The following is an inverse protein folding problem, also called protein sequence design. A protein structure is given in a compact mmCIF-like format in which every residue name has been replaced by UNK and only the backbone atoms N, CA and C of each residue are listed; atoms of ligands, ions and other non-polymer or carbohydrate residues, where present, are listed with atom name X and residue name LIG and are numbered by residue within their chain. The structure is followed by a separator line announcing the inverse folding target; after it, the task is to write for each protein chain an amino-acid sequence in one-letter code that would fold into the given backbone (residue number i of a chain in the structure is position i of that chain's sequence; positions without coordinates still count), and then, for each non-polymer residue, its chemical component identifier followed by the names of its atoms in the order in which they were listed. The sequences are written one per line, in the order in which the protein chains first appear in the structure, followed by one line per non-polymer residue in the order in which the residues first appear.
data_IF_995765163346
#
_entry.id   IF_995765163346
#
_cell.length_a   1.000
_cell.length_b   1.000
_cell.length_c   1.000
_cell.angle_alpha   90.00
_cell.angle_beta   90.00
_cell.angle_gamma   90.00
#
_symmetry.space_group_name_H-M   'P 1'
#
loop_
_entity.id
_entity.type
_entity.pdbx_description
1 polymer ?
#
# COMPACT_ATOMS: atom_id res chain seq x y z
N UNK A 1 0.09 0.04 15.08
CA UNK A 1 0.94 -1.09 13.98
C UNK A 1 0.96 0.29 12.18
N UNK A 2 1.27 -0.06 12.12
CA UNK A 2 1.05 0.98 10.43
C UNK A 2 1.50 0.05 9.06
N UNK A 3 0.52 0.03 8.20
CA UNK A 3 0.89 -0.33 6.76
C UNK A 3 0.40 0.65 5.91
N UNK A 4 1.30 1.42 5.47
CA UNK A 4 0.88 2.92 4.13
C UNK A 4 1.47 2.02 2.82
N UNK A 5 0.58 2.66 2.52
CA UNK A 5 1.15 3.00 0.96
C UNK A 5 1.64 4.43 0.12
N UNK A 6 2.71 4.74 -0.22
CA UNK A 6 2.92 6.05 -0.58
C UNK A 6 4.10 6.11 -1.90
N UNK A 7 5.36 7.42 -1.78
CA UNK A 7 6.15 7.28 -2.29
C UNK A 7 6.95 8.02 -0.97
N UNK A 8 8.60 7.12 -0.81
CA UNK A 8 9.16 7.86 0.41
C UNK A 8 9.77 8.63 0.28
N UNK A 9 9.83 9.95 0.50
CA UNK A 9 11.11 11.29 -0.02
C UNK A 9 11.14 11.49 1.10
N UNK A 10 12.33 12.13 0.98
CA UNK A 10 13.45 13.03 2.09
C UNK A 10 12.93 14.33 1.89
N UNK A 11 12.48 15.11 3.05
CA UNK A 11 12.39 15.99 2.86
C UNK A 11 13.14 17.33 2.40
N UNK A 12 14.30 17.36 2.56
CA UNK A 12 15.56 18.07 1.40
C UNK A 12 15.94 17.98 0.15
N UNK A 13 15.78 18.71 -0.34
CA UNK A 13 16.47 19.01 -1.81
C UNK A 13 17.67 18.68 -2.27
N UNK A 14 17.65 17.11 -1.72
CA UNK A 14 19.26 16.80 -2.07
C UNK A 14 19.02 15.68 -2.93
N UNK A 15 19.60 15.68 -4.10
CA UNK A 15 20.14 14.68 -5.15
C UNK A 15 19.82 12.96 -4.18
N UNK A 16 18.61 12.61 -4.85
CA UNK A 16 18.69 10.99 -4.11
C UNK A 16 19.66 10.17 -4.23
N UNK A 17 20.35 9.90 -5.82
CA UNK A 17 21.54 9.45 -6.15
C UNK A 17 22.49 9.55 -5.03
N UNK A 18 22.60 11.12 -5.15
CA UNK A 18 24.21 11.70 -3.70
C UNK A 18 23.66 11.22 -2.46
N UNK A 19 22.13 11.36 -2.21
CA UNK A 19 22.09 10.17 -0.58
C UNK A 19 22.09 9.45 -0.61
N UNK A 20 21.88 8.08 -1.45
CA UNK A 20 22.41 7.11 -1.89
C UNK A 20 23.53 6.39 -1.32
N UNK A 21 24.27 7.20 -2.23
CA UNK A 21 25.60 7.04 -2.21
C UNK A 21 26.43 7.41 -1.21
N UNK A 22 25.85 8.62 -0.25
CA UNK A 22 26.40 8.84 0.99
C UNK A 22 26.39 8.03 2.10
N UNK A 23 25.05 7.75 2.28
CA UNK A 23 24.59 6.97 2.90
C UNK A 23 24.78 5.09 3.32
N UNK A 24 24.98 5.08 2.12
CA UNK A 24 25.42 3.30 1.91
C UNK A 24 26.98 3.03 2.13
N UNK A 25 27.61 4.24 2.28
CA UNK A 25 29.06 4.25 3.26
C UNK A 25 28.58 3.99 4.49
N UNK A 26 29.34 3.05 5.22
CA UNK A 26 29.00 2.48 6.40
C UNK A 26 29.53 3.66 7.42
N UNK A 27 30.22 4.39 6.99
CA UNK A 27 30.99 5.43 7.97
C UNK A 27 30.01 6.28 8.03
N UNK A 28 29.28 6.99 6.97
CA UNK A 28 28.01 7.68 7.36
C UNK A 28 26.97 7.12 7.54
N UNK A 29 26.35 6.18 7.45
CA UNK A 29 24.82 5.40 7.72
C UNK A 29 24.30 5.99 9.37
N UNK A 30 25.14 6.53 10.39
CA UNK A 30 24.67 7.22 11.32
C UNK A 30 24.05 8.63 11.19
N UNK A 31 24.63 9.14 10.30
CA UNK A 31 23.78 10.35 9.41
C UNK A 31 22.14 9.84 8.86
N UNK A 32 22.51 8.92 8.07
CA UNK A 32 21.54 8.31 7.60
C UNK A 32 20.10 8.15 8.14
N UNK A 33 20.51 7.53 9.36
CA UNK A 33 19.40 7.27 10.43
C UNK A 33 19.02 8.50 11.29
N UNK A 34 19.69 9.48 11.27
CA UNK A 34 18.97 10.87 11.92
C UNK A 34 18.58 11.40 10.98
N UNK A 35 18.56 11.21 9.92
CA UNK A 35 17.21 11.77 8.19
C UNK A 35 16.01 11.58 8.50
N UNK A 36 14.84 13.06 7.88
CA UNK A 36 13.49 13.00 8.15
C UNK A 36 13.19 12.05 6.81
N UNK A 37 13.01 10.93 7.17
CA UNK A 37 12.10 10.00 6.04
C UNK A 37 10.77 10.19 5.87
N UNK A 38 9.85 11.03 4.99
CA UNK A 38 8.51 10.53 5.18
C UNK A 38 8.02 10.17 3.94
N UNK A 39 7.05 9.42 4.49
CA UNK A 39 6.24 8.60 3.28
C UNK A 39 5.22 9.43 3.30
N UNK A 40 5.45 10.11 1.62
CA UNK A 40 3.83 10.62 1.17
C UNK A 40 2.81 9.94 0.03
N UNK A 41 1.57 10.48 0.01
CA UNK A 41 0.89 10.10 -0.29
C UNK A 41 0.46 10.98 -1.41
N UNK A 42 0.85 10.95 -2.61
CA UNK A 42 0.14 12.29 -3.74
C UNK A 42 1.04 13.32 -3.11
N UNK A 43 0.33 14.50 -2.67
CA UNK A 43 1.31 15.40 -1.64
C UNK A 43 0.90 16.09 -0.42
N UNK A 44 0.62 14.63 0.42
CA UNK A 44 -0.27 14.97 1.61
C UNK A 44 1.04 13.59 2.15
N UNK A 45 2.04 14.05 3.52
CA UNK A 45 3.14 13.66 3.90
C UNK A 45 2.00 13.01 5.10
N UNK A 46 2.00 11.43 5.20
CA UNK A 46 1.53 10.26 6.09
C UNK A 46 2.01 10.14 7.43
N UNK A 47 3.32 9.86 7.46
CA UNK A 47 4.71 9.35 7.79
C UNK A 47 6.02 9.71 8.14
N UNK A 48 6.36 9.65 9.76
CA UNK A 48 8.11 9.68 9.17
C UNK A 48 8.54 8.19 9.39
N UNK A 49 9.42 7.73 8.39
CA UNK A 49 9.62 6.18 8.63
C UNK A 49 11.27 6.77 9.68
N UNK A 50 11.12 5.95 10.70
CA UNK A 50 12.36 5.73 11.44
C UNK A 50 13.23 4.27 11.72
N UNK A 51 14.71 4.55 10.69
CA UNK A 51 15.12 2.97 10.85
C UNK A 51 15.87 2.93 12.06
N UNK A 52 16.17 2.23 12.71
CA UNK A 52 16.98 1.57 13.92
C UNK A 52 18.42 0.85 13.46
N UNK A 53 18.14 0.08 12.34
CA UNK A 53 19.62 -0.21 12.45
C UNK A 53 20.10 -0.21 10.62
N UNK A 54 21.07 -0.59 10.39
CA UNK A 54 21.54 -0.06 9.12
C UNK A 54 21.03 -0.82 8.18
N UNK A 55 20.67 -2.44 8.71
CA UNK A 55 19.29 -3.10 7.62
C UNK A 55 17.71 -2.09 6.69
N UNK A 56 17.46 -1.59 8.38
CA UNK A 56 16.20 -0.53 7.80
C UNK A 56 16.57 0.63 7.31
N UNK A 57 17.58 1.36 7.15
CA UNK A 57 18.34 2.55 6.34
C UNK A 57 18.05 1.84 5.32
N UNK A 58 18.80 0.68 4.80
CA UNK A 58 19.09 0.15 3.21
C UNK A 58 17.80 -0.17 2.74
N UNK A 59 16.69 -0.73 3.36
CA UNK A 59 15.52 -0.43 2.62
C UNK A 59 14.88 0.89 1.86
N UNK A 60 15.12 2.15 2.98
CA UNK A 60 14.98 3.30 2.78
C UNK A 60 15.90 3.39 1.53
N UNK A 61 16.90 3.89 1.47
CA UNK A 61 17.88 3.85 0.27
C UNK A 61 17.61 3.18 -0.99
N UNK A 62 16.64 1.71 -0.68
CA UNK A 62 16.12 1.30 -1.97
C UNK A 62 15.61 2.07 -2.96
N UNK A 63 14.35 2.69 -2.16
CA UNK A 63 13.19 3.72 -2.09
C UNK A 63 13.80 4.73 -2.91
N UNK A 64 14.96 4.83 -2.86
CA UNK A 64 15.43 6.32 -3.44
C UNK A 64 15.17 6.07 -4.72
N UNK A 65 14.80 6.89 -5.55
CA UNK A 65 15.03 6.63 -7.10
C UNK A 65 15.85 7.57 -8.09
N UNK A 66 16.72 6.96 -8.85
CA UNK A 66 17.38 7.74 -9.67
C UNK A 66 16.99 8.11 -10.76
N UNK A 67 17.11 9.15 -11.33
CA UNK A 67 16.30 9.45 -12.77
C UNK A 67 15.80 8.32 -13.62
N UNK A 68 14.73 8.02 -13.63
CA UNK A 68 14.33 6.90 -14.71
C UNK A 68 14.09 5.79 -14.27
N UNK A 69 14.13 6.01 -13.21
CA UNK A 69 13.77 4.70 -11.89
C UNK A 69 12.05 4.46 -11.69
N UNK A 70 11.45 3.30 -12.14
CA UNK A 70 10.05 3.39 -12.60
C UNK A 70 9.03 2.93 -11.46
N UNK A 71 10.02 2.54 -10.41
CA UNK A 71 8.89 1.91 -9.38
C UNK A 71 8.06 3.04 -8.92
N UNK A 72 6.66 2.61 -8.42
CA UNK A 72 5.42 3.79 -8.20
C UNK A 72 5.15 3.44 -6.82
N UNK A 73 5.68 2.53 -5.91
CA UNK A 73 4.44 2.08 -4.76
C UNK A 73 5.42 1.96 -3.76
N UNK A 74 5.91 2.44 -2.74
CA UNK A 74 6.27 2.37 -1.76
C UNK A 74 5.57 1.61 -0.61
N UNK A 75 5.53 0.47 0.18
CA UNK A 75 5.10 -0.14 1.44
C UNK A 75 5.37 -0.30 2.39
N UNK A 76 5.16 0.59 3.52
CA UNK A 76 6.24 0.71 4.99
C UNK A 76 5.29 -0.20 6.12
N UNK A 77 5.29 -1.30 6.81
CA UNK A 77 4.99 -2.18 7.66
C UNK A 77 5.81 -1.84 8.66
N UNK A 78 5.16 -1.61 10.31
CA UNK A 78 5.78 -1.52 11.03
C UNK A 78 5.26 -0.75 12.29
N UNK A 79 5.61 -0.55 13.67
CA UNK A 79 5.35 -0.26 14.69
C UNK A 79 5.25 1.16 14.87
N UNK A 80 4.09 1.52 14.90
CA UNK A 80 3.49 3.26 15.32
C UNK A 80 3.98 3.50 16.79
N UNK A 81 4.97 4.14 16.48
CA UNK A 81 5.05 5.39 17.61
C UNK A 81 4.89 6.59 18.07
N UNK A 82 4.97 7.44 18.91
CA UNK A 82 4.45 8.54 18.86
C UNK A 82 4.98 9.86 18.09
N UNK A 83 3.64 10.65 17.79
CA UNK A 83 4.55 11.90 16.95
C UNK A 83 5.12 12.44 17.53
N UNK A 84 6.18 12.78 15.79
CA UNK A 84 7.24 14.05 16.34
C UNK A 84 6.93 15.31 16.87
N UNK A 85 8.21 15.96 17.55
CA UNK A 85 8.24 16.92 17.74
C UNK A 85 8.40 18.29 17.24
N UNK A 86 8.09 19.06 17.76
CA UNK A 86 7.38 20.34 16.61
C UNK A 86 9.15 21.04 16.48
N UNK A 87 10.27 20.57 17.44
CA UNK A 87 11.74 20.81 16.73
C UNK A 87 12.07 19.77 16.03
N UNK A 88 11.47 18.27 15.29
CA UNK A 88 12.12 17.58 14.58
C UNK A 88 11.45 18.03 13.10
N UNK A 89 12.18 17.52 11.89
CA UNK A 89 11.55 16.84 11.20
C UNK A 89 10.80 18.35 9.93
N UNK A 90 11.56 19.41 10.45
CA UNK A 90 10.96 20.82 9.79
C UNK A 90 9.59 21.03 10.68
N UNK A 91 9.08 21.01 11.75
CA UNK A 91 7.95 20.64 12.57
C UNK A 91 6.76 20.14 12.52
N UNK A 92 7.36 18.64 11.18
CA UNK A 92 6.16 17.95 10.67
C UNK A 92 5.47 17.43 12.22
N UNK A 93 4.54 17.59 12.56
CA UNK A 93 3.94 16.79 13.52
C UNK A 93 3.07 15.14 13.18
N UNK A 94 3.76 14.44 12.38
CA UNK A 94 3.73 13.55 11.99
C UNK A 94 4.06 11.68 13.17
N UNK A 95 3.19 10.62 12.64
CA UNK A 95 3.54 9.64 13.10
C UNK A 95 4.36 9.24 13.16
N UNK A 96 5.65 8.79 13.80
CA UNK A 96 6.51 8.20 13.77
C UNK A 96 6.70 6.67 13.62
N UNK A 97 6.97 5.62 12.22
CA UNK A 97 6.79 4.66 12.46
C UNK A 97 8.21 3.80 12.31
N UNK A 98 8.30 2.83 12.69
CA UNK A 98 9.70 1.94 13.39
C UNK A 98 9.28 0.76 12.21
N UNK A 99 10.25 0.71 10.58
CA UNK A 99 9.65 -0.04 10.20
C UNK A 99 10.16 -1.45 10.05
N UNK A 100 9.03 -2.71 10.06
CA UNK A 100 9.54 -3.57 10.46
C UNK A 100 9.68 -4.68 8.68
N UNK A 101 9.08 -3.68 7.59
CA UNK A 101 9.59 -4.39 6.82
C UNK A 101 8.89 -2.94 5.50
N UNK A 102 9.68 -2.80 4.53
CA UNK A 102 9.63 -2.00 3.96
C UNK A 102 10.16 -2.49 2.31
N UNK A 103 9.77 -2.46 0.97
CA UNK A 103 9.43 -2.42 0.12
C UNK A 103 9.08 -1.26 -1.10
N UNK A 104 9.62 -1.29 -2.43
CA UNK A 104 8.92 -0.88 -3.50
C UNK A 104 8.85 -1.65 -4.90
N UNK A 105 7.86 -1.43 -5.37
CA UNK A 105 7.44 -2.41 -6.97
C UNK A 105 6.88 -1.45 -7.41
N UNK A 106 6.72 -1.89 -8.67
CA UNK A 106 5.97 -1.10 -10.08
C UNK A 106 4.33 -1.80 -10.41
N UNK A 107 3.72 -1.22 -10.29
CA UNK A 107 1.94 -1.46 -10.88
C UNK A 107 2.18 -2.29 -12.00
N UNK A 108 2.82 -1.91 -13.03
CA UNK A 108 3.35 -2.66 -14.44
C UNK A 108 3.85 -3.92 -14.02
N UNK A 109 4.79 -4.32 -13.29
CA UNK A 109 5.44 -5.44 -12.73
C UNK A 109 4.77 -6.51 -12.06
N UNK A 110 3.51 -5.79 -11.32
CA UNK A 110 3.05 -6.53 -10.50
C UNK A 110 1.85 -7.07 -11.20
N UNK A 111 1.45 -6.00 -12.22
CA UNK A 111 -0.02 -6.58 -13.71
C UNK A 111 0.57 -7.82 -14.17
N UNK A 112 2.21 -7.77 -14.74
CA UNK A 112 2.09 -8.91 -15.70
C UNK A 112 2.63 -10.36 -14.70
N UNK A 113 2.24 -10.85 -13.68
CA UNK A 113 1.89 -11.61 -12.30
C UNK A 113 0.77 -12.29 -12.27
N UNK A 114 -0.14 -11.57 -12.45
CA UNK A 114 -1.67 -11.74 -12.79
C UNK A 114 -2.21 -12.96 -13.49
N UNK A 115 -2.93 -13.29 -12.80
CA UNK A 115 -3.53 -14.60 -13.49
C UNK A 115 -4.54 -14.03 -14.44
N UNK A 116 -4.63 -14.19 -16.37
CA UNK A 116 -5.24 -13.90 -17.30
C UNK A 116 -6.67 -14.82 -17.00
N UNK A 117 -8.00 -14.35 -16.95
CA UNK A 117 -9.38 -14.55 -16.84
C UNK A 117 -9.18 -15.25 -18.45
N UNK A 118 -9.62 -16.15 -18.31
CA UNK A 118 -10.00 -17.21 -19.79
C UNK A 118 -11.04 -16.21 -20.97
N UNK A 119 -11.60 -14.91 -20.28
CA UNK A 119 -12.56 -14.63 -20.99
C UNK A 119 -11.83 -12.92 -21.58
N UNK A 120 -10.71 -12.94 -21.20
CA UNK A 120 -9.80 -11.76 -21.64
C UNK A 120 -8.87 -11.70 -22.93
N UNK A 121 -9.09 -11.19 -23.97
CA UNK A 121 -7.89 -11.32 -24.83
C UNK A 121 -6.85 -10.23 -24.24
N UNK A 122 -5.68 -11.32 -24.55
CA UNK A 122 -4.62 -11.15 -24.29
C UNK A 122 -3.53 -9.76 -23.74
N UNK A 123 -3.89 -9.32 -25.36
CA UNK A 123 -3.28 -7.80 -25.41
C UNK A 123 -4.12 -6.77 -24.49
N UNK A 124 -5.41 -6.93 -24.56
CA UNK A 124 -6.17 -6.66 -23.82
C UNK A 124 -6.61 -6.46 -22.50
N UNK A 125 -5.96 -7.64 -21.68
CA UNK A 125 -5.59 -8.57 -20.52
C UNK A 125 -4.81 -7.19 -20.04
N UNK A 126 -3.61 -7.22 -20.51
CA UNK A 126 -2.28 -6.64 -20.28
C UNK A 126 -2.80 -5.28 -19.91
N UNK A 127 -3.38 -4.30 -20.49
CA UNK A 127 -3.80 -2.71 -20.45
C UNK A 127 -4.42 -2.73 -19.00
N UNK A 128 -5.93 -3.79 -19.07
CA UNK A 128 -6.88 -3.98 -18.19
C UNK A 128 -5.63 -4.18 -16.79
N UNK A 129 -4.53 -5.21 -16.57
CA UNK A 129 -4.40 -5.39 -15.69
C UNK A 129 -3.02 -4.31 -14.88
N UNK A 130 -2.87 -3.79 -15.42
CA UNK A 130 -1.75 -2.42 -14.93
C UNK A 130 -2.95 -1.11 -14.57
N UNK A 131 -4.04 -0.99 -15.42
CA UNK A 131 -5.10 -0.04 -14.58
C UNK A 131 -5.97 -0.67 -13.33
N UNK A 132 -6.50 -1.63 -13.77
CA UNK A 132 -6.74 -2.48 -12.07
C UNK A 132 -5.57 -2.31 -11.15
N UNK A 133 -4.31 -2.38 -11.32
CA UNK A 133 -3.56 -2.55 -10.21
C UNK A 133 -3.60 -0.81 -9.19
N UNK A 134 -3.43 0.20 -10.48
CA UNK A 134 -3.01 1.21 -10.28
C UNK A 134 -4.50 2.00 -9.99
N UNK A 135 -5.39 1.62 -10.55
CA UNK A 135 -6.82 2.05 -9.72
C UNK A 135 -7.20 1.36 -8.26
N UNK A 136 -7.10 0.32 -7.89
CA UNK A 136 -7.15 -0.56 -6.53
C UNK A 136 -6.34 0.37 -5.92
N UNK A 137 -5.04 0.67 -5.83
CA UNK A 137 -3.93 0.97 -5.30
C UNK A 137 -4.23 2.58 -4.47
N UNK A 138 -4.35 3.51 -5.74
CA UNK A 138 -4.87 4.31 -6.17
C UNK A 138 -6.33 4.72 -4.72
N UNK A 139 -7.30 3.81 -5.01
CA UNK A 139 -8.51 3.74 -4.29
C UNK A 139 -8.45 3.88 -2.55
N UNK A 140 -7.54 3.25 -2.22
CA UNK A 140 -6.76 3.15 -0.88
C UNK A 140 -5.72 3.63 -0.07
N UNK A 141 -4.83 4.13 -1.26
CA UNK A 141 -3.96 5.20 -0.13
C UNK A 141 -4.68 6.28 1.08
N UNK A 142 -4.09 5.60 2.15
CA UNK A 142 -4.11 5.95 2.89
C UNK A 142 -3.21 5.99 4.29
N UNK A 143 -2.87 6.54 5.20
CA UNK A 143 -1.85 6.69 6.46
C UNK A 143 -1.66 4.72 7.02
N UNK A 144 -2.48 4.06 7.50
CA UNK A 144 -2.40 2.45 7.77
C UNK A 144 -2.90 2.46 8.98
N UNK A 145 -2.80 3.51 9.32
CA UNK A 145 -3.10 3.30 11.04
C UNK A 145 -4.03 3.38 11.75
N UNK A 146 -5.40 2.80 11.03
CA UNK A 146 -6.32 2.20 11.39
C UNK A 146 -6.33 0.42 11.02
N UNK A 147 -7.34 -0.35 11.66
CA UNK A 147 -7.24 -1.92 11.26
C UNK A 147 -8.18 -1.79 10.16
N UNK A 148 -8.96 -0.93 9.51
CA UNK A 148 -9.51 -1.23 8.02
C UNK A 148 -8.49 -0.80 6.84
N UNK A 149 -7.71 0.43 7.32
CA UNK A 149 -7.04 1.06 6.50
C UNK A 149 -5.70 -0.15 5.98
N UNK A 150 -5.16 -0.77 7.24
CA UNK A 150 -4.53 -1.80 7.17
C UNK A 150 -4.69 -2.93 6.16
N UNK A 151 -6.87 -3.44 6.61
CA UNK A 151 -6.42 -4.47 5.79
C UNK A 151 -6.50 -4.11 4.32
N UNK A 152 -7.25 -2.77 3.70
CA UNK A 152 -7.33 -2.56 2.46
C UNK A 152 -5.99 -2.62 1.76
N UNK A 153 -5.00 -1.85 3.04
CA UNK A 153 -3.88 -1.54 2.16
C UNK A 153 -2.86 -3.12 2.19
N UNK A 154 -3.40 -4.26 2.72
CA UNK A 154 -2.97 -5.79 2.83
C UNK A 154 -3.46 -6.30 1.67
N UNK A 155 -4.45 -6.13 1.11
CA UNK A 155 -5.10 -6.52 -0.01
C UNK A 155 -4.90 -5.73 -1.31
N UNK A 156 -5.17 -4.59 -1.13
CA UNK A 156 -4.24 -3.55 -2.87
C UNK A 156 -2.83 -4.01 -2.47
N UNK A 157 -2.26 -4.24 -2.05
CA UNK A 157 -0.40 -4.61 -2.17
C UNK A 157 -0.04 -5.94 -2.17
N UNK A 158 -0.70 -7.00 -2.07
CA UNK A 158 -0.56 -8.83 -1.73
C UNK A 158 -1.76 -9.60 -2.37
N UNK A 159 -3.06 -9.21 -3.06
CA UNK A 159 -3.76 -9.83 -3.23
C UNK A 159 -3.72 -9.61 -5.03
N UNK A 160 -3.35 -10.87 -5.60
CA UNK A 160 -3.04 -10.84 -7.22
C UNK A 160 -4.51 -11.24 -7.48
N UNK A 161 -5.48 -11.85 -6.71
CA UNK A 161 -7.40 -12.01 -6.92
C UNK A 161 -7.98 -11.25 -7.28
N UNK A 162 -7.65 -9.60 -6.29
CA UNK A 162 -8.38 -8.99 -6.15
C UNK A 162 -8.06 -7.87 -7.30
N UNK A 163 -7.08 -8.37 -7.85
CA UNK A 163 -5.97 -7.33 -9.09
C UNK A 163 -6.91 -7.57 -10.36
N UNK A 164 -6.69 -9.17 -10.46
CA UNK A 164 -7.46 -9.93 -11.26
C UNK A 164 -9.00 -9.97 -11.55
N UNK A 165 -9.79 -9.96 -10.64
CA UNK A 165 -11.15 -9.68 -10.56
C UNK A 165 -11.32 -8.09 -11.02
N UNK A 166 -10.65 -6.86 -10.56
CA UNK A 166 -10.56 -5.53 -11.21
C UNK A 166 -10.69 -5.29 -12.77
N UNK A 167 -9.17 -6.42 -13.13
CA UNK A 167 -9.26 -6.22 -14.34
C UNK A 167 -10.56 -6.90 -15.58
N UNK A 168 -11.11 -7.83 -14.51
CA UNK A 168 -12.62 -8.48 -15.27
C UNK A 168 -13.62 -7.26 -15.43
N UNK A 169 -13.59 -6.82 -14.22
CA UNK A 169 -14.40 -6.05 -13.63
C UNK A 169 -14.61 -5.00 -15.03
N UNK A 170 -13.12 -4.31 -14.74
CA UNK A 170 -12.61 -3.43 -15.85
C UNK A 170 -13.26 -4.07 -17.44
N UNK A 171 -12.96 -4.95 -17.83
CA UNK A 171 -13.71 -5.78 -19.01
C UNK A 171 -14.65 -5.71 -19.49
N UNK A 172 -15.54 -5.60 -18.27
CA UNK A 172 -17.01 -6.24 -18.24
C UNK A 172 -17.85 -4.41 -18.23
N UNK A 173 -16.61 -3.19 -18.30
CA UNK A 173 -17.46 -1.84 -18.33
C UNK A 173 -17.81 -1.60 -16.79
N UNK A 174 -17.87 -2.35 -15.68
CA UNK A 174 -17.63 -1.60 -14.58
C UNK A 174 -16.48 -0.99 -14.11
N UNK A 175 -16.71 0.05 -13.11
CA UNK A 175 -15.51 0.54 -12.04
C UNK A 175 -15.85 0.54 -10.95
N UNK A 176 -14.29 0.50 -9.88
CA UNK A 176 -14.57 0.68 -8.72
C UNK A 176 -15.37 1.44 -8.31
N UNK A 177 -16.20 1.96 -7.39
CA UNK A 177 -16.98 3.17 -6.91
C UNK A 177 -16.69 2.96 -5.15
N UNK A 178 -16.41 1.94 -4.46
CA UNK A 178 -15.96 1.81 -3.33
C UNK A 178 -15.59 0.95 -3.14
N UNK A 179 -14.08 1.26 -1.75
CA UNK A 179 -13.28 0.17 -1.30
C UNK A 179 -13.87 0.54 0.25
N UNK A 180 -14.01 -0.63 1.35
CA UNK A 180 -14.35 -0.59 2.76
C UNK A 180 -13.39 -1.13 3.66
N UNK A 181 -13.58 -0.87 4.73
CA UNK A 181 -13.49 -1.83 5.54
C UNK A 181 -14.13 -1.86 6.97
N UNK A 182 -14.65 -2.85 7.40
CA UNK A 182 -15.48 -2.62 8.61
C UNK A 182 -15.31 -3.95 9.50
N UNK A 183 -15.47 -3.64 10.90
CA UNK A 183 -15.39 -5.44 11.90
C UNK A 183 -16.63 -6.27 11.57
N UNK A 184 -15.68 -7.54 11.74
CA UNK A 184 -16.47 -8.83 11.59
C UNK A 184 -16.74 -9.15 12.85
N UNK A 185 -18.24 -9.68 12.87
CA UNK A 185 -18.82 -10.51 13.94
C UNK A 185 -17.72 -11.61 14.50
N UNK A 186 -17.36 -12.36 13.49
CA UNK A 186 -16.42 -13.56 13.63
C UNK A 186 -15.01 -13.03 14.64
N UNK A 187 -15.12 -11.77 15.78
CA UNK A 187 -13.81 -11.43 16.73
C UNK A 187 -13.91 -12.09 18.40
N UNK A 188 -13.51 -13.37 17.94
CA UNK A 188 -13.02 -14.01 19.05
C UNK A 188 -12.07 -13.28 19.89
N UNK A 189 -11.45 -12.46 20.16
CA UNK A 189 -10.39 -11.68 20.88
C UNK A 189 -9.30 -11.44 19.36
N UNK A 190 -9.78 -11.28 18.12
CA UNK A 190 -8.59 -11.30 17.08
C UNK A 190 -9.11 -9.91 16.10
N UNK A 191 -8.57 -9.23 15.88
CA UNK A 191 -8.88 -7.88 14.72
C UNK A 191 -9.48 -8.49 13.77
N UNK A 192 -10.74 -9.18 13.13
CA UNK A 192 -10.62 -9.29 11.92
C UNK A 192 -11.63 -8.25 11.17
N UNK A 193 -11.43 -7.82 10.08
CA UNK A 193 -11.86 -6.55 9.18
C UNK A 193 -12.24 -7.57 7.91
N UNK A 194 -13.93 -7.83 7.51
CA UNK A 194 -14.43 -7.29 6.57
C UNK A 194 -14.31 -6.43 5.55
N UNK A 195 -13.70 -6.34 4.66
CA UNK A 195 -13.15 -5.41 3.15
C UNK A 195 -14.49 -5.94 2.05
N UNK A 196 -14.51 -4.82 1.72
CA UNK A 196 -15.58 -5.14 0.59
C UNK A 196 -15.38 -4.14 -0.86
N UNK A 197 -15.25 -4.46 -1.83
CA UNK A 197 -15.03 -3.81 -2.88
C UNK A 197 -16.22 -3.88 -3.77
N UNK A 198 -17.21 -2.23 -3.99
CA UNK A 198 -18.07 -2.16 -4.94
C UNK A 198 -17.37 -2.02 -6.29
N UNK A 199 -18.28 -2.40 -7.18
CA UNK A 199 -17.45 -2.07 -8.62
C UNK A 199 -19.36 -1.50 -9.51
N UNK A 200 -19.88 -0.43 -9.88
CA UNK A 200 -20.54 -0.65 -10.43
C UNK A 200 -20.62 -0.40 -11.71
N UNK A 201 -21.26 -0.99 -12.63
CA UNK A 201 -21.37 -0.91 -14.32
C UNK A 201 -21.75 0.78 -14.44
N UNK A 202 -21.06 0.95 -15.71
CA UNK A 202 -21.13 2.46 -16.58
C UNK A 202 -22.22 2.08 -17.59
N UNK A 203 -23.08 1.53 -17.77
CA UNK A 203 -24.04 1.30 -18.81
C UNK A 203 -25.45 1.20 -17.96
N UNK A 204 -25.54 0.86 -16.42
CA UNK A 204 -26.53 0.33 -16.37
C UNK A 204 -26.55 0.63 -14.69
N UNK A 205 -27.76 0.58 -13.66
CA UNK A 205 -27.25 0.83 -12.45
C UNK A 205 -26.73 -0.37 -11.56
N UNK A 206 -26.42 -1.19 -12.24
CA UNK A 206 -26.25 -2.64 -12.01
C UNK A 206 -24.81 -2.17 -10.86
N UNK A 207 -24.95 -3.28 -9.49
CA UNK A 207 -23.52 -2.88 -8.92
C UNK A 207 -23.51 -4.08 -8.32
N UNK A 208 -21.82 -4.52 -8.29
CA UNK A 208 -21.31 -5.72 -7.76
C UNK A 208 -20.58 -5.58 -6.42
N UNK A 209 -20.67 -6.41 -5.32
CA UNK A 209 -19.47 -6.08 -4.37
C UNK A 209 -19.05 -7.55 -3.83
N UNK A 210 -17.77 -7.22 -3.55
CA UNK A 210 -16.66 -8.58 -3.74
C UNK A 210 -16.17 -8.38 -1.52
N UNK A 211 -16.01 -9.13 -1.32
CA UNK A 211 -15.73 -8.97 -0.06
C UNK A 211 -14.78 -10.29 0.47
N UNK A 212 -13.73 -9.99 1.34
CA UNK A 212 -12.90 -10.67 2.08
C UNK A 212 -12.47 -10.52 3.26
N UNK A 213 -12.19 -11.58 4.34
CA UNK A 213 -12.03 -10.81 5.98
C UNK A 213 -10.51 -11.53 5.64
N UNK A 214 -9.98 -10.29 6.34
CA UNK A 214 -8.57 -9.92 6.52
C UNK A 214 -8.08 -10.03 8.64
N UNK A 215 -7.37 -11.37 8.91
CA UNK A 215 -6.80 -10.64 10.05
C UNK A 215 -5.89 -9.61 10.19
N UNK A 216 -5.80 -8.45 10.92
CA UNK A 216 -5.30 -7.85 11.42
C UNK A 216 -4.75 -7.33 13.00
N UNK A 217 -4.61 -8.50 13.60
CA UNK A 217 -4.67 -8.51 14.83
C UNK A 217 -2.80 -8.34 15.25
N UNK A 218 -2.54 -8.88 14.42
CA UNK A 218 -0.94 -8.81 14.37
C UNK A 218 -0.24 -8.14 13.57
N UNK A 219 1.33 -7.85 13.34
CA UNK A 219 1.84 -6.98 12.72
C UNK A 219 1.74 -6.81 11.20
N UNK A 220 1.84 -8.00 10.49
CA UNK A 220 1.36 -8.90 9.00
C UNK A 220 0.05 -9.18 9.14
N UNK A 221 -0.80 -8.44 8.62
CA UNK A 221 -1.88 -8.82 8.09
C UNK A 221 -2.21 -10.15 7.31
N UNK A 222 -3.08 -11.30 7.25
CA UNK A 222 -3.55 -12.50 6.61
C UNK A 222 -5.35 -12.57 6.44
N UNK A 223 -5.15 -13.31 5.28
CA UNK A 223 -6.28 -13.83 4.89
C UNK A 223 -7.28 -14.47 5.24
N UNK A 224 -8.53 -14.33 5.80
CA UNK A 224 -9.36 -15.61 6.55
C UNK A 224 -10.24 -16.08 5.63
N UNK A 225 -10.35 -15.47 4.58
CA UNK A 225 -11.30 -16.20 3.61
C UNK A 225 -11.06 -15.68 2.21
N UNK A 226 -11.03 -16.51 1.03
CA UNK A 226 -11.30 -16.15 -0.64
C UNK A 226 -11.67 -14.96 -0.74
N UNK A 227 -11.46 -13.85 -1.60
CA UNK A 227 -12.44 -12.86 -2.40
C UNK A 227 -13.67 -13.62 -2.80
N UNK A 228 -14.44 -13.22 -2.43
CA UNK A 228 -15.81 -13.76 -3.02
C UNK A 228 -16.84 -12.90 -3.32
N UNK A 229 -18.05 -13.14 -3.60
CA UNK A 229 -19.26 -12.42 -4.08
C UNK A 229 -19.67 -12.20 -2.08
N UNK A 230 -20.17 -10.89 -2.12
CA UNK A 230 -20.58 -10.33 -0.95
C UNK A 230 -21.94 -10.73 -0.76
N UNK A 231 -22.23 -11.67 0.54
CA UNK A 231 -23.41 -11.75 0.53
C UNK A 231 -23.75 -11.07 2.24
N UNK A 232 -24.83 -10.12 1.95
CA UNK A 232 -25.44 -10.22 2.88
C UNK A 232 -25.31 -11.29 4.24
N UNK A 233 -25.33 -11.24 5.33
CA UNK A 233 -25.55 -11.71 6.40
C UNK A 233 -26.85 -11.08 7.40
N UNK A 234 -27.85 -11.74 7.40
CA UNK A 234 -29.21 -10.94 7.86
C UNK A 234 -28.85 -11.38 9.73
#
# INVERSE_FOLDING_TARGET
MAQAIGSAVVKDKLDPSVLKKAFSDPKSQYIGRQMCWVLSAETVDLLIVKPNCATELGWLLETLRDEGNTRDIDVVIGHMGPRASISACNGAMLPVVAPAQLYSFQAEAFARQLARPPSIEPAKFAELATRAVTMIIGSVRNSGSSDEHRALNYLATRSAELHALAAQMLADDFVLAAARGGYSDLSAGRRIIETSFTFKSRKTPNEQQFSALVDVTDLFPFLISQLGPHVQRH
#
